data_IF_295451607112
#
_entry.id   IF_295451607112
#
_cell.length_a   1.000
_cell.length_b   1.000
_cell.length_c   1.000
_cell.angle_alpha   90.00
_cell.angle_beta   90.00
_cell.angle_gamma   90.00
#
_symmetry.space_group_name_H-M   'P 1'
#
loop_
_entity.id
_entity.type
_entity.pdbx_description
1 polymer ?
#
# COMPACT_ATOMS: atom_id res chain seq x y z
N UNK A 1 4.96 0.80 -11.68
CA UNK A 1 5.68 0.38 -10.31
C UNK A 1 6.30 1.25 -9.75
N UNK A 2 7.59 2.27 -10.34
CA UNK A 2 8.47 3.18 -9.44
C UNK A 2 7.40 4.04 -9.21
N UNK A 3 6.28 4.53 -9.51
CA UNK A 3 5.54 5.90 -9.25
C UNK A 3 4.49 5.24 -8.50
N UNK A 4 4.24 4.05 -7.96
CA UNK A 4 3.14 3.20 -7.02
C UNK A 4 4.20 2.86 -6.39
N UNK A 5 5.26 2.58 -6.06
CA UNK A 5 5.65 2.30 -4.83
C UNK A 5 6.32 3.29 -4.35
N UNK A 6 6.80 4.51 -4.93
CA UNK A 6 7.11 5.82 -4.36
C UNK A 6 5.80 6.44 -3.92
N UNK A 7 4.31 6.02 -4.27
CA UNK A 7 3.12 7.16 -3.72
C UNK A 7 2.86 6.36 -2.22
N UNK A 8 3.06 4.86 -2.67
CA UNK A 8 2.55 4.00 -1.22
C UNK A 8 3.81 4.30 0.21
N UNK A 9 5.06 4.04 -0.63
CA UNK A 9 6.20 4.72 0.65
C UNK A 9 5.56 5.93 1.08
N UNK A 10 5.21 7.03 0.78
CA UNK A 10 4.93 8.09 1.11
C UNK A 10 3.62 8.23 1.75
N UNK A 11 2.83 7.76 1.24
CA UNK A 11 1.44 7.84 2.08
C UNK A 11 1.83 6.70 3.30
N UNK A 12 2.09 5.60 2.95
CA UNK A 12 2.78 5.34 4.86
C UNK A 12 3.34 5.57 5.48
N UNK A 13 4.49 6.47 5.16
CA UNK A 13 5.39 7.50 6.19
C UNK A 13 4.65 8.60 6.40
N UNK A 14 3.33 9.41 5.72
CA UNK A 14 2.50 10.14 6.31
C UNK A 14 1.67 9.88 7.29
N UNK A 15 1.31 8.61 6.96
CA UNK A 15 0.36 7.35 8.39
C UNK A 15 1.05 7.39 9.44
N UNK A 16 2.72 7.39 9.19
CA UNK A 16 3.35 6.57 10.71
C UNK A 16 3.60 8.07 11.14
N UNK A 17 3.84 9.01 10.82
CA UNK A 17 4.17 10.17 11.71
C UNK A 17 2.85 10.64 11.62
N UNK A 18 1.74 10.32 11.49
CA UNK A 18 0.17 10.90 12.20
C UNK A 18 -0.24 10.32 13.52
N UNK A 19 0.60 8.79 13.16
CA UNK A 19 0.11 7.75 14.18
C UNK A 19 1.01 7.96 15.17
N UNK A 20 2.53 8.77 15.22
CA UNK A 20 3.22 8.23 16.07
C UNK A 20 3.34 7.64 17.51
N UNK A 21 2.32 8.67 17.93
CA UNK A 21 2.01 8.54 19.28
C UNK A 21 1.31 6.93 19.91
N UNK A 22 0.25 6.61 19.16
CA UNK A 22 -0.30 5.47 19.12
C UNK A 22 0.77 4.27 18.99
N UNK A 23 2.19 4.22 17.99
CA UNK A 23 3.30 3.33 18.26
C UNK A 23 3.65 3.35 19.08
N UNK A 24 4.17 4.51 19.41
CA UNK A 24 4.72 4.90 20.77
C UNK A 24 4.38 3.85 22.20
N UNK A 25 2.69 3.79 22.71
CA UNK A 25 1.85 3.23 23.31
C UNK A 25 2.14 2.04 23.61
N UNK A 26 2.08 1.61 22.13
CA UNK A 26 1.99 0.36 21.50
C UNK A 26 3.40 -0.43 22.09
N UNK A 27 4.13 -0.29 21.51
CA UNK A 27 5.62 -0.03 22.22
C UNK A 27 5.82 -0.30 23.40
N UNK A 28 5.70 0.92 24.30
CA UNK A 28 5.43 0.76 25.78
C UNK A 28 4.56 0.02 26.45
N UNK A 29 3.65 -0.31 26.17
CA UNK A 29 2.70 -1.72 26.62
C UNK A 29 4.03 -3.15 25.97
N UNK A 30 4.97 -3.12 25.60
CA UNK A 30 5.89 -4.19 25.03
C UNK A 30 5.60 -4.78 23.84
N UNK A 31 4.77 -3.91 23.17
CA UNK A 31 4.63 -5.03 21.47
C UNK A 31 6.35 -4.89 20.79
N UNK A 32 6.21 -6.20 20.24
CA UNK A 32 7.66 -6.34 19.72
C UNK A 32 7.73 -5.93 18.02
N UNK A 33 9.15 -5.57 17.99
CA UNK A 33 9.26 -4.93 16.33
C UNK A 33 8.74 -5.48 15.58
N UNK A 34 8.30 -6.31 15.29
CA UNK A 34 8.17 -8.12 14.31
C UNK A 34 6.66 -7.65 14.47
N UNK A 35 5.82 -7.36 15.28
CA UNK A 35 4.22 -7.40 15.43
C UNK A 35 4.08 -5.73 14.76
N UNK A 36 4.82 -4.88 14.74
CA UNK A 36 4.36 -3.58 14.38
C UNK A 36 4.73 -3.84 12.83
N UNK A 37 5.82 -4.22 12.29
CA UNK A 37 6.17 -4.15 11.05
C UNK A 37 4.88 -5.08 10.51
N UNK A 38 4.24 -6.26 11.01
CA UNK A 38 3.23 -7.32 10.42
C UNK A 38 1.97 -6.69 10.56
N UNK A 39 1.91 -5.74 11.45
CA UNK A 39 0.56 -4.59 11.45
C UNK A 39 0.54 -3.76 9.82
N UNK A 40 1.57 -2.99 9.58
CA UNK A 40 1.81 -2.03 8.55
C UNK A 40 1.95 -3.19 7.62
N UNK A 41 2.41 -3.68 7.27
CA UNK A 41 2.81 -4.80 5.93
C UNK A 41 0.95 -5.71 5.53
N UNK A 42 0.49 -5.51 6.88
CA UNK A 42 -0.86 -6.39 6.32
C UNK A 42 -1.82 -5.21 5.86
N UNK A 43 -1.78 -3.43 6.60
CA UNK A 43 -2.24 -2.34 6.52
C UNK A 43 -2.11 -2.36 4.96
N UNK A 44 -0.93 -2.19 4.56
CA UNK A 44 -0.12 -1.71 3.18
C UNK A 44 -0.67 -2.95 2.20
N UNK A 45 -0.80 -4.49 2.58
CA UNK A 45 -1.08 -5.15 1.26
C UNK A 45 -2.56 -5.53 1.35
N UNK A 46 -3.25 -5.17 2.02
CA UNK A 46 -4.94 -4.50 2.13
C UNK A 46 -4.98 -3.80 0.86
N UNK A 47 -4.72 -2.58 1.20
CA UNK A 47 -4.41 -1.42 0.50
C UNK A 47 -4.46 -1.48 -0.84
N UNK A 48 -3.13 -2.14 -1.01
CA UNK A 48 -2.73 -2.98 -2.57
C UNK A 48 -3.51 -3.86 -3.33
N UNK A 49 -4.21 -4.71 -2.36
CA UNK A 49 -5.30 -5.60 -3.00
C UNK A 49 -6.68 -5.28 -3.09
N UNK A 50 -7.10 -4.32 -2.67
CA UNK A 50 -7.97 -3.16 -2.86
C UNK A 50 -7.99 -2.25 -4.39
N UNK A 51 -7.10 -1.74 -4.34
CA UNK A 51 -6.05 -1.09 -5.46
C UNK A 51 -6.25 -2.17 -6.82
N UNK A 52 -5.95 -3.13 -6.49
CA UNK A 52 -6.02 -4.21 -8.02
C UNK A 52 -7.45 -4.38 -8.14
N UNK A 53 -7.95 -4.81 -7.50
CA UNK A 53 -9.23 -5.10 -7.64
C UNK A 53 -10.19 -3.97 -8.06
N UNK A 54 -9.95 -2.43 -7.45
CA UNK A 54 -10.68 -1.44 -8.29
C UNK A 54 -10.09 -0.86 -9.36
N UNK A 55 -8.84 -1.05 -9.27
CA UNK A 55 -8.20 -1.02 -11.01
C UNK A 55 -8.24 -2.08 -12.14
N UNK A 56 -8.89 -3.06 -11.72
CA UNK A 56 -9.47 -4.24 -12.83
C UNK A 56 -10.73 -4.36 -12.82
N UNK A 57 -12.19 -3.32 -11.56
CA UNK A 57 -13.17 -3.14 -12.26
C UNK A 57 -13.60 -2.12 -13.21
N UNK A 58 -12.80 -0.69 -12.55
CA UNK A 58 -12.32 0.21 -13.35
C UNK A 58 -11.53 0.07 -15.06
N UNK A 59 -10.93 -0.80 -15.23
CA UNK A 59 -10.60 -1.13 -16.66
C UNK A 59 -11.54 -2.28 -17.29
N UNK A 60 -12.37 -2.67 -16.84
CA UNK A 60 -13.32 -3.64 -17.68
C UNK A 60 -14.52 -2.42 -18.03
N UNK A 61 -14.82 -1.74 -17.07
CA UNK A 61 -15.45 -0.55 -17.47
C UNK A 61 -15.33 0.34 -18.50
N UNK A 62 -13.78 1.02 -18.31
CA UNK A 62 -13.57 1.93 -19.37
C UNK A 62 -13.27 1.23 -21.06
N UNK A 63 -13.33 -0.19 -20.64
CA UNK A 63 -13.23 -1.30 -21.69
C UNK A 63 -14.55 -0.31 -22.89
N UNK A 64 -15.47 -1.12 -22.04
CA UNK A 64 -16.75 -1.44 -22.14
C UNK A 64 -17.16 0.11 -23.07
N UNK A 65 -16.64 1.12 -22.18
CA UNK A 65 -17.43 2.61 -22.53
C UNK A 65 -16.13 3.11 -24.07
N UNK A 66 -15.25 2.73 -24.12
CA UNK A 66 -14.72 3.32 -25.24
C UNK A 66 -15.31 2.22 -26.22
N UNK A 67 -15.67 1.18 -26.41
CA UNK A 67 -16.16 -0.03 -27.83
C UNK A 67 -17.88 1.05 -27.70
N UNK A 68 -18.30 0.99 -26.82
CA UNK A 68 -19.68 1.68 -26.71
C UNK A 68 -19.27 3.08 -27.75
N UNK A 69 -18.11 4.24 -27.64
CA UNK A 69 -18.49 5.25 -28.34
C UNK A 69 -17.54 5.28 -29.48
N UNK A 70 -16.67 4.07 -29.46
CA UNK A 70 -15.43 3.90 -30.35
C UNK A 70 -15.85 2.73 -31.53
N UNK A 71 -15.72 2.36 -32.32
CA UNK A 71 -15.78 1.34 -33.45
C UNK A 71 -14.32 0.18 -32.90
N UNK A 72 -13.41 0.86 -32.03
CA UNK A 72 -12.34 0.05 -31.85
C UNK A 72 -12.98 -0.77 -30.60
N UNK A 73 -12.18 -1.96 -31.22
CA UNK A 73 -12.28 -3.12 -30.13
C UNK A 73 -11.15 -3.28 -29.48
N UNK A 74 -11.01 -3.31 -28.06
CA UNK A 74 -10.51 -3.16 -26.97
C UNK A 74 -10.07 -4.78 -26.72
N UNK A 75 -9.08 -5.69 -26.49
CA UNK A 75 -8.34 -6.80 -26.47
C UNK A 75 -8.08 -6.88 -25.38
N UNK A 76 -8.94 -6.86 -24.32
CA UNK A 76 -8.37 -7.31 -22.89
C UNK A 76 -7.79 -8.35 -22.91
N UNK A 77 -6.45 -8.82 -22.85
CA UNK A 77 -5.64 -9.92 -23.10
C UNK A 77 -5.31 -10.25 -21.11
N UNK A 78 -5.75 -11.60 -20.89
CA UNK A 78 -5.78 -11.53 -19.29
C UNK A 78 -4.54 -11.84 -18.41
N UNK A 79 -3.62 -11.85 -19.95
CA UNK A 79 -2.48 -12.51 -19.07
C UNK A 79 -1.47 -10.95 -19.21
N UNK A 80 -1.97 -9.60 -19.40
CA UNK A 80 -1.70 -8.53 -19.40
C UNK A 80 -1.68 -7.90 -17.72
N UNK A 81 -3.33 -8.42 -17.51
CA UNK A 81 -4.06 -8.23 -16.46
C UNK A 81 -3.55 -8.75 -15.27
N UNK A 82 -2.87 -10.15 -15.92
CA UNK A 82 -2.22 -10.71 -14.19
C UNK A 82 -1.14 -10.25 -13.80
N UNK A 83 -0.57 -10.01 -15.12
CA UNK A 83 0.95 -9.11 -14.35
C UNK A 83 0.68 -7.93 -14.45
N UNK A 84 0.11 -6.94 -14.34
CA UNK A 84 -0.27 -5.40 -13.85
C UNK A 84 -0.79 -6.04 -12.36
N UNK A 85 -1.96 -6.46 -12.00
CA UNK A 85 -2.08 -7.53 -10.88
C UNK A 85 -0.82 -7.90 -10.02
N UNK A 86 -0.33 -8.45 -10.39
CA UNK A 86 1.09 -9.00 -9.56
C UNK A 86 2.20 -7.52 -9.01
N UNK A 87 2.00 -7.22 -10.45
CA UNK A 87 3.73 -6.15 -10.28
C UNK A 87 2.58 -4.95 -9.42
N UNK A 88 1.84 -4.61 -9.44
CA UNK A 88 0.46 -3.96 -8.36
C UNK A 88 1.11 -4.53 -6.42
N UNK A 89 0.52 -5.36 -6.27
CA UNK A 89 0.43 -6.41 -5.38
C UNK A 89 2.01 -6.23 -5.18
N UNK A 90 3.12 -6.89 -5.88
CA UNK A 90 4.45 -6.77 -5.41
C UNK A 90 5.35 -5.29 -5.14
N UNK A 91 4.60 -4.27 -6.27
CA UNK A 91 5.06 -2.91 -5.67
C UNK A 91 4.45 -2.44 -4.53
N UNK A 92 3.85 -2.55 -4.35
CA UNK A 92 2.72 -2.42 -3.04
C UNK A 92 3.60 -3.02 -1.32
N UNK A 93 3.64 -4.15 -1.40
CA UNK A 93 4.42 -4.91 -0.51
C UNK A 93 6.15 -4.57 -0.32
N UNK A 94 6.44 -4.38 -1.39
CA UNK A 94 7.55 -3.46 -1.21
C UNK A 94 7.95 -2.31 -1.02
N UNK A 95 7.44 -1.49 -1.32
CA UNK A 95 7.10 0.01 -1.45
C UNK A 95 6.81 0.11 0.30
N UNK A 96 6.00 -0.48 0.95
CA UNK A 96 5.79 -0.61 2.48
C UNK A 96 6.76 -1.22 3.40
N UNK A 97 7.33 -1.97 3.38
CA UNK A 97 8.84 -2.68 3.76
C UNK A 97 9.63 -1.45 4.75
N UNK A 98 10.16 -0.43 3.70
CA UNK A 98 11.13 0.47 4.64
C UNK A 98 10.06 1.51 5.65
N UNK A 99 8.99 1.47 5.44
CA UNK A 99 8.52 2.67 6.22
C UNK A 99 7.62 1.62 7.59
N UNK A 100 7.76 0.53 7.36
CA UNK A 100 7.03 -0.48 8.16
C UNK A 100 8.42 -1.02 9.14
N UNK A 101 9.71 -1.02 8.53
CA UNK A 101 10.78 -1.14 9.38
C UNK A 101 11.72 0.00 10.02
N UNK A 102 10.81 1.19 9.22
CA UNK A 102 11.58 2.44 10.49
C UNK A 102 10.59 2.84 11.39
N UNK A 103 9.31 2.21 11.37
CA UNK A 103 8.13 2.86 12.21
C UNK A 103 8.36 1.60 13.79
N UNK A 104 8.74 0.06 13.07
CA UNK A 104 8.97 -0.59 14.16
C UNK A 104 10.82 -0.20 14.35
N UNK A 105 11.44 0.93 14.19
CA UNK A 105 12.77 1.04 14.91
C UNK A 105 12.72 2.34 15.87
N UNK A 106 11.22 3.40 15.47
CA UNK A 106 11.31 4.16 16.15
C UNK A 106 11.27 4.49 17.96
N UNK A 107 11.83 5.28 18.52
CA UNK A 107 11.89 4.93 20.42
C UNK A 107 10.94 5.68 20.91
N UNK A 108 10.30 4.78 21.59
CA UNK A 108 8.77 5.07 22.21
C UNK A 108 9.21 6.06 23.12
N UNK A 109 10.22 6.91 23.85
CA UNK A 109 10.57 7.64 24.50
C UNK A 109 10.24 9.12 23.55
N UNK A 110 10.87 8.86 22.61
CA UNK A 110 10.78 10.14 21.53
C UNK A 110 9.52 10.10 21.03
N UNK A 111 8.75 8.99 20.70
CA UNK A 111 7.43 8.64 20.14
C UNK A 111 6.62 9.93 21.06
N UNK A 112 6.39 9.95 22.27
CA UNK A 112 5.94 10.66 23.65
C UNK A 112 6.05 11.41 23.78
N UNK A 113 7.52 12.00 23.90
CA UNK A 113 8.15 13.28 24.08
C UNK A 113 7.45 14.18 22.97
N UNK A 114 7.10 13.45 22.05
CA UNK A 114 6.99 14.75 20.67
C UNK A 114 5.65 15.96 20.77
N UNK A 115 5.89 16.07 22.19
CA UNK A 115 4.88 17.78 23.34
C UNK A 115 6.19 18.18 24.41
#
# INVERSE_FOLDING_TARGET
>A
VVISTLVILLAMYTTIIERTREIGVLKSLGASKMFIVSVIEKEAALISALGVLFGFAISVIAKYMIEATTRLTIDLQIKWLMIAALIGLLGGIVGALYPAFRAANLDPIEAISYE
#
